data_IF_586339327318
#
_entry.id   IF_586339327318
#
_cell.length_a   1.000
_cell.length_b   1.000
_cell.length_c   1.000
_cell.angle_alpha   90.00
_cell.angle_beta   90.00
_cell.angle_gamma   90.00
#
_symmetry.space_group_name_H-M   'P 1'
#
loop_
_entity.id
_entity.type
_entity.pdbx_description
1 polymer ?
#
# COMPACT_ATOMS: atom_id res chain seq x y z
N UNK A 1 17.71 7.14 17.79
CA UNK A 1 17.57 8.45 16.83
C UNK A 1 18.19 7.93 15.50
N UNK A 2 17.51 7.83 14.47
CA UNK A 2 17.69 7.00 13.26
C UNK A 2 18.71 7.96 12.43
N UNK A 3 20.14 7.93 11.83
CA UNK A 3 20.66 8.69 11.38
C UNK A 3 20.27 8.41 9.52
N UNK A 4 19.21 8.85 8.98
CA UNK A 4 18.93 8.82 7.91
C UNK A 4 20.23 9.87 6.98
N UNK A 5 20.33 8.99 6.06
CA UNK A 5 21.67 9.58 5.06
C UNK A 5 20.34 10.48 4.20
N UNK A 6 21.06 11.75 4.09
CA UNK A 6 20.12 12.80 3.15
C UNK A 6 21.29 13.59 2.25
N UNK A 7 22.20 12.55 2.06
CA UNK A 7 23.42 12.96 0.79
C UNK A 7 22.88 13.25 -0.86
N UNK A 8 21.86 11.80 -0.75
CA UNK A 8 21.00 12.16 -1.60
C UNK A 8 19.98 13.19 -2.24
N UNK A 9 20.05 14.26 -0.95
CA UNK A 9 19.22 15.43 -1.03
C UNK A 9 19.77 15.99 -2.32
N UNK A 10 21.03 16.71 -2.41
CA UNK A 10 21.68 17.49 -3.12
C UNK A 10 21.47 17.09 -4.89
N UNK A 11 21.65 15.81 -4.89
CA UNK A 11 21.59 14.95 -5.95
C UNK A 11 19.91 15.19 -6.65
N UNK A 12 19.00 14.65 -6.08
CA UNK A 12 17.95 15.14 -6.12
C UNK A 12 16.99 16.07 -5.95
N UNK A 13 17.88 17.69 -5.90
CA UNK A 13 17.33 18.48 -5.64
C UNK A 13 16.40 19.76 -6.51
N UNK A 14 16.27 19.07 -7.67
CA UNK A 14 15.86 20.05 -9.20
C UNK A 14 14.77 18.76 -9.11
N UNK A 15 14.70 17.38 -8.53
CA UNK A 15 13.05 16.74 -8.52
C UNK A 15 12.28 17.08 -7.62
N UNK A 16 12.84 17.45 -6.20
CA UNK A 16 11.84 18.06 -5.18
C UNK A 16 11.78 19.84 -5.28
N UNK A 17 12.47 20.19 -6.41
CA UNK A 17 11.91 21.93 -6.49
C UNK A 17 11.15 21.55 -7.40
N UNK A 18 10.59 20.55 -8.94
CA UNK A 18 9.71 20.70 -9.67
C UNK A 18 8.53 19.73 -8.63
N UNK A 19 8.92 19.30 -7.74
CA UNK A 19 7.34 19.02 -6.79
C UNK A 19 6.90 19.30 -5.99
N UNK A 20 7.58 20.35 -5.18
CA UNK A 20 7.18 21.07 -4.46
C UNK A 20 6.66 22.18 -5.09
N UNK A 21 7.26 22.77 -6.27
CA UNK A 21 6.06 23.66 -7.68
C UNK A 21 4.96 22.76 -7.49
N UNK A 22 4.92 21.66 -8.03
CA UNK A 22 3.26 20.88 -8.50
C UNK A 22 2.45 20.92 -7.00
N UNK A 23 3.06 20.42 -5.75
CA UNK A 23 2.28 21.00 -4.55
C UNK A 23 1.56 22.13 -3.76
N UNK A 24 2.57 23.46 -4.16
CA UNK A 24 2.09 24.61 -3.83
C UNK A 24 0.83 24.71 -4.94
N UNK A 25 0.57 24.39 -6.77
CA UNK A 25 0.13 24.51 -7.14
C UNK A 25 -1.19 23.96 -7.06
N UNK A 26 -1.23 22.00 -6.29
CA UNK A 26 -2.56 22.20 -6.27
C UNK A 26 -3.33 22.25 -4.98
N UNK A 27 -2.21 22.99 -4.02
CA UNK A 27 -2.76 23.69 -2.46
C UNK A 27 -3.20 25.04 -2.98
N UNK A 28 -2.99 25.86 -4.17
CA UNK A 28 -3.60 27.19 -4.24
C UNK A 28 -4.99 26.75 -5.10
N UNK A 29 -5.29 25.40 -5.58
CA UNK A 29 -6.27 25.39 -6.34
C UNK A 29 -7.38 24.68 -5.32
N UNK A 30 -7.22 24.23 -4.17
CA UNK A 30 -8.24 24.17 -3.16
C UNK A 30 -9.41 25.21 -2.84
N UNK A 31 -10.40 24.49 -2.31
CA UNK A 31 -10.68 23.26 -2.28
C UNK A 31 -11.20 22.83 -3.82
N UNK A 32 -11.21 21.81 -4.37
CA UNK A 32 -11.37 20.53 -5.54
C UNK A 32 -12.62 20.92 -5.36
N UNK A 33 -13.61 20.72 -6.22
CA UNK A 33 -15.30 20.29 -6.32
C UNK A 33 -15.58 18.67 -6.18
N UNK A 34 -15.99 18.08 -5.12
CA UNK A 34 -16.12 17.18 -4.35
C UNK A 34 -16.45 16.12 -5.64
N UNK A 35 -16.78 16.40 -6.43
CA UNK A 35 -17.35 15.41 -7.54
C UNK A 35 -16.14 15.10 -8.10
N UNK A 36 -14.86 16.09 -8.72
CA UNK A 36 -14.12 15.97 -8.84
C UNK A 36 -12.67 14.78 -8.48
N UNK A 37 -12.88 15.38 -7.24
CA UNK A 37 -12.55 13.63 -6.14
C UNK A 37 -13.05 12.57 -5.75
N UNK A 38 -13.78 12.33 -5.93
CA UNK A 38 -14.40 11.05 -5.74
C UNK A 38 -13.83 10.50 -7.17
N UNK A 39 -14.05 10.74 -8.15
CA UNK A 39 -12.93 10.49 -9.13
C UNK A 39 -11.68 10.07 -9.68
N UNK A 40 -10.95 11.26 -9.00
CA UNK A 40 -9.76 10.89 -8.80
C UNK A 40 -9.13 9.91 -7.65
N UNK A 41 -9.54 9.84 -6.74
CA UNK A 41 -10.04 9.15 -5.56
C UNK A 41 -10.16 7.46 -6.38
N UNK A 42 -11.43 7.21 -6.71
CA UNK A 42 -11.44 6.24 -7.52
C UNK A 42 -10.53 5.51 -8.30
N UNK A 43 -10.07 6.47 -9.83
CA UNK A 43 -9.30 6.38 -10.30
C UNK A 43 -7.95 6.02 -9.99
N UNK A 44 -7.75 6.54 -8.76
CA UNK A 44 -6.22 6.47 -7.84
C UNK A 44 -6.23 4.87 -7.74
N UNK A 45 -7.15 4.88 -6.53
CA UNK A 45 -7.38 3.14 -5.48
C UNK A 45 -7.38 2.32 -6.79
N UNK A 46 -7.89 1.87 -7.88
CA UNK A 46 -7.61 1.26 -8.62
C UNK A 46 -6.19 1.02 -9.38
N UNK A 47 -5.72 1.83 -9.59
CA UNK A 47 -4.36 2.42 -10.43
C UNK A 47 -3.32 1.72 -9.20
N UNK A 48 -3.55 2.10 -8.08
CA UNK A 48 -2.79 1.53 -6.90
C UNK A 48 -2.76 -0.03 -6.61
N UNK A 49 -4.22 -0.33 -6.63
CA UNK A 49 -4.17 -1.90 -6.38
C UNK A 49 -3.68 -2.73 -7.70
N UNK A 50 -3.83 -2.03 -8.87
CA UNK A 50 -3.42 -2.62 -10.02
C UNK A 50 -1.64 -2.55 -10.32
N UNK A 51 -1.21 -2.00 -9.77
CA UNK A 51 0.11 -1.47 -10.04
C UNK A 51 0.82 -2.55 -8.33
N UNK A 52 0.46 -2.28 -7.43
CA UNK A 52 1.24 -3.11 -6.22
C UNK A 52 1.14 -4.61 -6.52
N UNK A 53 -0.28 -5.18 -6.55
CA UNK A 53 -0.33 -6.63 -7.19
C UNK A 53 0.45 -6.75 -8.16
N UNK A 54 0.51 -5.96 -9.56
CA UNK A 54 1.33 -6.32 -10.55
C UNK A 54 2.95 -6.27 -10.09
N UNK A 55 3.53 -5.76 -9.60
CA UNK A 55 4.67 -5.97 -8.93
C UNK A 55 5.05 -7.15 -7.75
N UNK A 56 4.05 -7.44 -7.37
CA UNK A 56 4.19 -9.08 -6.46
C UNK A 56 3.79 -10.05 -7.65
N UNK A 57 3.58 -9.87 -9.34
CA UNK A 57 3.62 -10.90 -9.54
C UNK A 57 1.79 -11.35 -9.91
N UNK A 58 1.14 -10.92 -9.60
CA UNK A 58 -0.36 -10.95 -9.77
C UNK A 58 -0.38 -10.47 -11.36
N UNK A 59 -1.36 -11.36 -12.46
CA UNK A 59 -1.52 -11.08 -13.55
C UNK A 59 -2.81 -10.30 -14.32
N UNK A 60 -3.58 -9.79 -13.16
CA UNK A 60 -4.58 -8.84 -13.85
C UNK A 60 -4.28 -7.57 -14.31
N UNK A 61 -4.92 -7.14 -15.40
CA UNK A 61 -4.40 -6.44 -16.45
C UNK A 61 -5.53 -4.82 -15.59
N UNK A 62 -4.79 -3.59 -15.87
CA UNK A 62 -5.79 -2.74 -15.37
C UNK A 62 -7.18 -3.11 -15.61
N UNK A 63 -7.69 -3.16 -16.65
CA UNK A 63 -9.14 -3.39 -16.71
C UNK A 63 -10.08 -4.60 -16.11
N UNK A 64 -9.19 -6.16 -16.09
CA UNK A 64 -9.38 -6.88 -14.97
C UNK A 64 -9.79 -6.48 -13.27
N UNK A 65 -9.13 -5.71 -12.96
CA UNK A 65 -8.73 -5.47 -11.53
C UNK A 65 -10.04 -3.90 -11.39
N UNK A 66 -10.07 -3.17 -12.36
CA UNK A 66 -11.07 -2.42 -12.41
C UNK A 66 -12.67 -3.54 -12.59
N UNK A 67 -12.65 -4.36 -12.72
CA UNK A 67 -13.72 -5.53 -12.93
C UNK A 67 -14.31 -6.05 -11.56
N UNK A 68 -12.88 -6.41 -11.31
CA UNK A 68 -12.88 -7.06 -9.80
C UNK A 68 -13.57 -6.31 -8.81
N UNK A 69 -12.65 -4.98 -8.60
CA UNK A 69 -12.75 -3.91 -8.20
C UNK A 69 -14.81 -3.35 -7.81
N UNK A 70 -15.01 -2.88 -9.12
CA UNK A 70 -16.33 -2.10 -9.43
C UNK A 70 -17.70 -2.92 -9.35
N UNK A 71 -17.43 -4.10 -10.41
CA UNK A 71 -18.52 -4.85 -10.39
C UNK A 71 -18.52 -6.44 -10.02
N UNK A 72 -17.18 -6.58 -8.82
CA UNK A 72 -17.43 -7.75 -8.18
C UNK A 72 -17.45 -8.92 -8.75
N UNK A 73 -16.89 -9.19 -10.15
CA UNK A 73 -16.72 -10.29 -10.61
C UNK A 73 -15.44 -10.92 -11.00
N UNK A 74 -15.36 -12.33 -11.06
CA UNK A 74 -14.32 -13.39 -11.01
C UNK A 74 -13.63 -13.41 -12.76
N UNK A 75 -12.60 -13.51 -13.38
CA UNK A 75 -11.80 -12.99 -14.34
C UNK A 75 -11.45 -14.39 -14.88
N UNK A 76 -12.13 -15.33 -15.78
CA UNK A 76 -11.98 -16.39 -16.37
C UNK A 76 -10.38 -16.62 -16.53
N UNK A 77 -9.79 -17.50 -16.10
CA UNK A 77 -8.48 -17.85 -16.40
C UNK A 77 -7.10 -17.38 -15.13
N UNK A 78 -8.00 -16.94 -14.00
CA UNK A 78 -7.40 -16.27 -13.16
C UNK A 78 -7.23 -17.19 -12.01
N UNK A 79 -6.71 -16.78 -10.95
CA UNK A 79 -7.06 -17.63 -9.46
C UNK A 79 -7.40 -17.08 -8.51
N UNK A 80 -8.21 -17.66 -7.36
CA UNK A 80 -8.91 -16.77 -6.74
C UNK A 80 -8.29 -16.29 -5.98
N UNK A 81 -6.90 -16.51 -5.27
CA UNK A 81 -5.64 -15.86 -5.16
C UNK A 81 -5.57 -14.60 -5.50
N UNK A 82 -5.19 -13.91 -6.88
CA UNK A 82 -5.64 -12.93 -7.66
C UNK A 82 -7.02 -12.25 -7.44
N UNK A 83 -7.51 -12.95 -7.50
CA UNK A 83 -9.08 -11.86 -7.15
C UNK A 83 -9.01 -11.54 -5.77
N UNK A 84 -8.72 -12.18 -4.73
CA UNK A 84 -8.78 -12.12 -3.27
C UNK A 84 -7.51 -10.74 -2.93
N UNK A 85 -6.44 -11.39 -3.26
CA UNK A 85 -5.30 -9.90 -3.36
C UNK A 85 -6.04 -8.28 -4.18
N UNK A 86 -6.17 -8.49 -5.14
CA UNK A 86 -7.20 -7.08 -5.73
C UNK A 86 -8.20 -6.82 -4.92
N UNK A 87 -9.07 -7.63 -4.22
CA UNK A 87 -10.48 -7.20 -3.22
C UNK A 87 -10.11 -6.82 -2.01
N UNK A 88 -8.53 -7.34 -1.49
CA UNK A 88 -8.37 -7.04 -0.10
C UNK A 88 -7.21 -5.67 -0.08
N UNK A 89 -6.52 -5.44 -0.94
CA UNK A 89 -5.81 -4.26 -1.05
C UNK A 89 -6.80 -3.01 -1.84
N UNK A 90 -7.36 -2.92 -1.96
CA UNK A 90 -8.65 -2.05 -2.38
C UNK A 90 -9.47 -1.70 -0.95
N UNK A 91 -9.52 -2.94 0.21
CA UNK A 91 -10.14 -2.77 1.27
C UNK A 91 -9.57 -1.97 2.23
N UNK A 92 -8.21 -2.45 1.87
CA UNK A 92 -7.01 -2.22 3.14
C UNK A 92 -6.84 -0.67 2.50
N UNK A 93 -6.72 0.19 1.47
CA UNK A 93 -6.40 1.53 1.13
C UNK A 93 -8.17 1.91 1.72
N UNK A 94 -9.24 1.04 1.60
CA UNK A 94 -9.95 2.03 2.36
C UNK A 94 -10.05 2.14 3.48
N UNK A 95 -9.84 0.98 3.95
CA UNK A 95 -9.37 1.07 5.69
C UNK A 95 -8.46 2.29 6.08
N UNK A 96 -7.21 2.44 5.21
CA UNK A 96 -5.95 3.30 5.63
C UNK A 96 -6.59 4.97 5.26
N UNK A 97 -7.81 5.08 4.47
CA UNK A 97 -8.08 6.26 4.18
C UNK A 97 -9.43 6.54 5.23
N UNK A 98 -9.76 5.78 6.21
CA UNK A 98 -10.72 5.75 7.20
C UNK A 98 -10.11 6.13 8.62
N UNK A 99 -8.35 5.97 8.55
CA UNK A 99 -8.18 5.61 9.97
C UNK A 99 -7.01 6.92 9.53
N UNK A 100 -6.23 7.24 8.67
CA UNK A 100 -5.61 8.59 8.64
C UNK A 100 -6.19 9.67 9.04
N UNK A 101 -5.44 10.45 9.72
CA UNK A 101 -5.83 12.16 9.23
C UNK A 101 -4.51 12.87 10.00
N UNK A 102 -4.70 14.05 9.99
CA UNK A 102 -3.82 15.01 10.91
C UNK A 102 -3.37 14.97 12.22
N UNK A 103 -3.89 14.22 12.81
CA UNK A 103 -3.88 14.07 14.20
C UNK A 103 -3.47 12.53 14.64
N UNK A 104 -3.53 11.75 13.52
CA UNK A 104 -3.13 10.03 13.48
C UNK A 104 -1.38 9.85 13.92
N UNK A 105 -1.72 8.98 15.01
CA UNK A 105 -0.41 8.56 15.16
C UNK A 105 -0.43 7.06 14.61
N UNK A 106 1.00 6.31 14.31
CA UNK A 106 0.85 5.32 13.77
C UNK A 106 1.15 4.72 15.00
N UNK A 107 0.68 3.60 14.96
CA UNK A 107 0.79 2.40 16.07
C UNK A 107 0.31 0.85 15.11
N UNK A 108 1.42 0.00 15.81
CA UNK A 108 1.44 -1.56 15.67
C UNK A 108 0.05 -1.98 15.20
N UNK A 109 -1.31 -1.77 15.87
CA UNK A 109 -2.00 -2.14 15.67
C UNK A 109 -2.61 -1.96 14.29
N UNK A 110 -2.99 -1.10 13.95
CA UNK A 110 -3.04 -0.52 12.44
C UNK A 110 -2.32 -0.82 11.51
N UNK A 111 -0.68 -1.27 11.72
CA UNK A 111 -0.15 -2.25 10.98
C UNK A 111 -0.80 -3.56 10.57
N UNK A 112 -1.01 -4.16 12.28
CA UNK A 112 -1.24 -5.54 11.95
C UNK A 112 -2.75 -5.55 11.37
N UNK A 113 -3.66 -4.49 11.60
CA UNK A 113 -4.89 -4.92 11.11
C UNK A 113 -4.87 -4.60 9.28
N UNK A 114 -3.94 -3.45 9.00
CA UNK A 114 -3.88 -3.57 7.31
C UNK A 114 -3.11 -4.83 6.80
N UNK A 115 -2.59 -5.72 7.28
CA UNK A 115 -2.16 -7.00 7.08
C UNK A 115 -2.78 -7.75 6.85
N UNK A 116 -4.00 -8.06 8.05
CA UNK A 116 -4.64 -8.42 8.09
C UNK A 116 -5.93 -9.00 7.04
N UNK A 117 -6.09 -7.53 6.94
CA UNK A 117 -7.25 -7.49 5.54
C UNK A 117 -6.63 -7.68 4.53
N UNK A 118 -5.20 -7.30 3.87
CA UNK A 118 -4.44 -7.91 2.82
C UNK A 118 -4.55 -9.69 3.08
N UNK A 119 -4.36 -10.21 3.81
CA UNK A 119 -4.34 -11.57 4.19
C UNK A 119 -5.30 -12.26 3.96
N UNK A 120 -6.66 -11.65 3.89
CA UNK A 120 -7.96 -12.27 4.45
C UNK A 120 -8.30 -13.50 3.38
N UNK A 121 -8.94 -14.39 3.65
CA UNK A 121 -8.81 -15.36 2.39
C UNK A 121 -7.78 -15.93 1.69
N UNK A 122 -6.64 -15.73 1.94
CA UNK A 122 -5.35 -16.18 1.72
C UNK A 122 -4.64 -17.13 2.20
N UNK A 123 -4.40 -16.23 3.15
CA UNK A 123 -3.12 -16.45 4.49
C UNK A 123 -3.79 -16.48 6.21
N UNK A 124 -4.69 -16.67 6.05
CA UNK A 124 -5.49 -16.28 7.23
C UNK A 124 -4.92 -16.43 8.38
N UNK A 125 -4.30 -18.00 8.64
CA UNK A 125 -3.56 -18.30 10.07
C UNK A 125 -2.00 -17.28 10.15
N UNK A 126 -2.09 -16.15 9.06
CA UNK A 126 -0.58 -15.34 9.33
C UNK A 126 -1.49 -13.66 8.84
N UNK A 127 -2.51 -13.78 8.55
CA UNK A 127 -3.57 -12.57 8.51
C UNK A 127 -3.36 -11.88 10.27
N UNK A 128 -2.40 -10.77 10.22
CA UNK A 128 -2.22 -9.77 11.14
C UNK A 128 -1.27 -9.91 12.40
N UNK A 129 -0.75 -11.13 11.91
CA UNK A 129 0.46 -11.74 13.21
C UNK A 129 1.98 -11.09 12.44
N UNK A 130 2.62 -11.04 12.98
CA UNK A 130 4.05 -10.74 13.29
C UNK A 130 4.85 -12.50 13.07
N UNK A 131 5.67 -12.05 11.90
CA UNK A 131 6.60 -13.86 11.64
C UNK A 131 6.99 -14.46 12.84
N UNK A 132 6.90 -15.48 13.10
CA UNK A 132 7.46 -16.29 13.93
C UNK A 132 8.77 -17.15 13.41
N UNK A 133 9.00 -16.65 12.01
CA UNK A 133 10.02 -17.75 11.55
C UNK A 133 10.80 -16.70 10.79
N UNK A 134 12.04 -17.61 10.52
CA UNK A 134 13.08 -16.61 9.13
C UNK A 134 12.74 -16.26 8.08
N UNK A 135 12.52 -15.10 7.73
CA UNK A 135 12.40 -15.00 6.10
C UNK A 135 13.28 -14.75 5.62
N UNK A 136 13.25 -14.79 4.01
CA UNK A 136 14.21 -14.47 3.07
C UNK A 136 13.30 -13.75 1.99
N UNK A 137 14.51 -12.76 1.29
CA UNK A 137 13.88 -12.30 0.15
C UNK A 137 14.91 -12.32 -0.84
N UNK A 138 13.79 -12.99 -1.92
CA UNK A 138 14.38 -13.39 -2.82
C UNK A 138 14.69 -12.60 -3.78
N UNK A 139 15.99 -12.28 -4.45
CA UNK A 139 16.31 -11.37 -5.19
C UNK A 139 17.56 -10.23 -4.87
N UNK A 140 17.25 -10.73 -3.07
CA UNK A 140 18.16 -9.56 -2.35
C UNK A 140 19.25 -10.19 -1.56
N UNK A 141 20.29 -9.51 -1.43
CA UNK A 141 21.60 -10.00 -0.40
C UNK A 141 21.06 -9.58 1.65
N UNK A 142 20.30 -8.89 1.18
CA UNK A 142 19.74 -8.55 2.85
C UNK A 142 18.76 -9.96 3.67
N UNK A 143 19.63 -9.84 4.67
CA UNK A 143 18.68 -11.18 5.75
C UNK A 143 17.92 -10.35 6.74
N UNK A 144 16.68 -10.31 6.76
CA UNK A 144 15.70 -9.65 7.75
C UNK A 144 16.22 -10.03 9.46
N UNK A 145 15.64 -9.19 10.62
CA UNK A 145 16.03 -9.50 11.50
C UNK A 145 15.55 -10.96 12.14
N UNK A 146 16.02 -11.58 13.13
CA UNK A 146 15.36 -12.34 13.51
C UNK A 146 14.07 -12.29 14.35
N UNK A 147 13.17 -13.00 13.85
CA UNK A 147 11.35 -13.18 14.29
C UNK A 147 11.74 -12.74 15.57
N UNK A 148 12.13 -13.44 16.96
CA UNK A 148 11.98 -12.70 17.69
C UNK A 148 12.35 -11.22 18.20
N UNK A 149 13.10 -10.91 17.35
CA UNK A 149 13.06 -9.10 17.37
C UNK A 149 12.15 -8.28 17.18
N UNK A 150 11.10 -8.77 15.83
CA UNK A 150 10.21 -8.22 15.34
C UNK A 150 9.32 -7.41 16.10
N UNK A 151 8.62 -8.04 17.05
CA UNK A 151 8.14 -7.01 17.76
C UNK A 151 8.72 -5.57 18.45
N UNK A 152 9.71 -6.12 19.07
CA UNK A 152 10.74 -4.55 19.58
C UNK A 152 10.98 -3.70 18.48
N UNK A 153 11.52 -4.08 17.74
CA UNK A 153 11.34 -3.46 15.83
C UNK A 153 10.39 -2.28 15.86
N UNK A 154 9.31 -3.08 16.25
CA UNK A 154 8.11 -2.42 15.28
C UNK A 154 7.45 -1.28 16.05
N UNK A 155 7.81 -1.32 17.46
CA UNK A 155 7.66 -0.45 18.18
C UNK A 155 8.67 0.50 18.78
N UNK A 156 9.61 0.33 17.92
CA UNK A 156 10.93 1.00 18.31
C UNK A 156 10.66 2.23 17.27
#
# INVERSE_FOLDING_TARGET
MWKIDLNYSEEFQTTFDRLNGKKQILQSSRPLPNIALNKIKESLSIKWTYNSNSIEGNSLTLRETQMVIQEGITIQGKSLREHFETYNDDKAIDFLFKVVNDEYVLKSINILSLHALVLRSIEEDFAGHLRNAGARITGANFVPPNANKVSDLLDE
#
